data_IF_033541972803
#
_entry.id   IF_033541972803
#
_cell.length_a   1.000
_cell.length_b   1.000
_cell.length_c   1.000
_cell.angle_alpha   90.00
_cell.angle_beta   90.00
_cell.angle_gamma   90.00
#
_symmetry.space_group_name_H-M   'P 1'
#
loop_
_entity.id
_entity.type
_entity.pdbx_description
1 polymer ?
#
# COMPACT_ATOMS: atom_id res chain seq x y z
N UNK A 1 -19.05 16.27 6.89
CA UNK A 1 -19.09 15.67 5.91
C UNK A 1 -18.72 15.62 4.90
N UNK A 2 -18.61 16.68 4.01
CA UNK A 2 -17.93 17.02 2.39
C UNK A 2 -16.70 16.59 2.62
N UNK A 3 -15.76 16.41 3.70
CA UNK A 3 -14.38 16.65 3.63
C UNK A 3 -13.86 14.78 3.45
N UNK A 4 -14.84 13.83 4.56
CA UNK A 4 -14.48 12.50 4.40
C UNK A 4 -14.96 11.99 2.97
N UNK A 5 -15.90 12.34 2.47
CA UNK A 5 -16.57 11.84 1.11
C UNK A 5 -15.47 11.96 0.20
N UNK A 6 -14.54 13.49 0.53
CA UNK A 6 -13.47 13.44 -0.71
C UNK A 6 -12.48 12.27 -0.42
N UNK A 7 -12.42 12.30 0.87
CA UNK A 7 -10.99 11.25 0.96
C UNK A 7 -11.56 9.98 0.52
N UNK A 8 -12.70 8.99 0.51
CA UNK A 8 -13.62 8.21 0.26
C UNK A 8 -13.40 8.04 -1.08
N UNK A 9 -13.81 9.52 -1.20
CA UNK A 9 -13.57 8.89 -3.12
C UNK A 9 -12.12 9.41 -3.82
N UNK A 10 -11.14 9.92 -3.10
CA UNK A 10 -9.76 9.72 -3.16
C UNK A 10 -9.16 8.50 -2.94
N UNK A 11 -9.61 7.82 -2.30
CA UNK A 11 -9.03 6.31 -1.76
C UNK A 11 -9.76 5.28 -2.86
N UNK A 12 -10.86 5.71 -3.47
CA UNK A 12 -11.40 4.98 -4.97
C UNK A 12 -10.65 5.30 -5.76
N UNK A 13 -10.54 6.60 -5.81
CA UNK A 13 -9.51 6.94 -7.28
C UNK A 13 -7.83 6.05 -7.50
N UNK A 14 -7.55 6.27 -6.29
CA UNK A 14 -6.59 5.32 -5.88
C UNK A 14 -6.40 3.58 -6.18
N UNK A 15 -7.54 3.15 -6.04
CA UNK A 15 -7.88 1.59 -5.81
C UNK A 15 -8.54 1.78 -7.63
N UNK A 16 -9.10 3.04 -8.34
CA UNK A 16 -9.13 2.66 -9.74
C UNK A 16 -7.90 3.37 -10.12
N UNK A 17 -7.16 3.95 -9.97
CA UNK A 17 -5.72 3.94 -10.82
C UNK A 17 -4.97 3.04 -11.02
N UNK A 18 -4.49 2.29 -9.79
CA UNK A 18 -4.08 0.74 -9.72
C UNK A 18 -4.71 -0.35 -11.14
N UNK A 19 -5.92 -0.19 -11.33
CA UNK A 19 -6.79 -0.81 -12.31
C UNK A 19 -5.89 -0.51 -13.58
N UNK A 20 -6.08 0.70 -13.72
CA UNK A 20 -5.75 1.41 -15.07
C UNK A 20 -4.02 0.84 -16.01
N UNK A 21 -3.18 0.83 -14.33
CA UNK A 21 -2.05 0.45 -14.87
C UNK A 21 -1.98 -1.05 -15.46
N UNK A 22 -2.98 -1.87 -14.36
CA UNK A 22 -3.41 -3.13 -14.92
C UNK A 22 -3.52 -3.48 -16.51
N UNK A 23 -4.39 -2.55 -16.78
CA UNK A 23 -4.82 -2.37 -18.37
C UNK A 23 -4.19 -1.93 -19.30
N UNK A 24 -3.49 -0.73 -18.95
CA UNK A 24 -2.34 -0.82 -19.90
C UNK A 24 -0.84 -1.81 -19.85
N UNK A 25 -0.82 -2.51 -18.93
CA UNK A 25 0.00 -4.15 -19.05
C UNK A 25 -0.35 -4.99 -19.88
N UNK A 26 -1.79 -4.94 -19.64
CA UNK A 26 -2.27 -6.45 -20.76
C UNK A 26 -2.42 -5.91 -22.38
N UNK A 27 -1.95 -4.40 -22.79
CA UNK A 27 -1.84 -3.85 -23.87
C UNK A 27 -0.51 -4.00 -24.38
N UNK A 28 0.64 -4.23 -23.11
CA UNK A 28 1.66 -4.45 -23.50
C UNK A 28 2.35 -5.94 -23.55
N UNK A 29 1.08 -6.82 -23.65
CA UNK A 29 1.26 -8.11 -23.40
C UNK A 29 1.89 -8.61 -24.72
N UNK A 30 2.01 -7.73 -25.75
CA UNK A 30 2.83 -8.53 -26.64
C UNK A 30 4.58 -8.52 -26.75
N UNK A 31 4.92 -7.90 -25.81
CA UNK A 31 6.37 -8.37 -25.80
C UNK A 31 6.62 -8.74 -24.47
N UNK A 32 7.42 -10.36 -24.72
CA UNK A 32 8.46 -10.90 -24.59
C UNK A 32 9.40 -10.12 -23.47
N UNK A 33 8.87 -9.68 -22.51
CA UNK A 33 9.83 -9.14 -21.47
C UNK A 33 10.28 -9.78 -20.30
N UNK A 34 11.23 -10.29 -20.23
CA UNK A 34 12.25 -10.66 -19.20
C UNK A 34 12.53 -9.80 -18.34
N UNK A 35 11.39 -10.11 -17.28
CA UNK A 35 11.23 -9.00 -15.73
C UNK A 35 12.09 -9.19 -15.38
N UNK A 36 13.66 -8.80 -15.11
CA UNK A 36 14.83 -8.61 -13.97
C UNK A 36 13.96 -8.00 -12.37
N UNK A 37 13.42 -7.92 -11.65
CA UNK A 37 12.93 -8.15 -10.56
C UNK A 37 14.15 -7.58 -9.56
N UNK A 38 14.39 -6.34 -9.85
CA UNK A 38 15.70 -5.55 -9.04
C UNK A 38 15.57 -5.31 -7.88
N UNK A 39 16.11 -5.37 -6.84
CA UNK A 39 15.93 -5.26 -5.28
C UNK A 39 16.00 -3.47 -5.21
N UNK A 40 16.32 -2.38 -5.92
CA UNK A 40 16.29 -0.95 -5.66
C UNK A 40 15.89 -0.73 -7.15
N UNK A 41 14.53 -0.52 -7.53
CA UNK A 41 13.50 0.07 -8.66
C UNK A 41 12.77 0.97 -8.36
N UNK A 42 12.04 1.83 -8.93
CA UNK A 42 11.39 2.82 -8.32
C UNK A 42 10.00 1.94 -7.90
N UNK A 43 9.75 1.00 -8.53
CA UNK A 43 8.19 0.37 -8.11
C UNK A 43 8.90 -0.36 -6.50
N UNK A 44 9.69 -0.80 -6.04
CA UNK A 44 10.20 -0.96 -4.57
C UNK A 44 9.96 0.12 -3.88
N UNK A 45 10.21 1.25 -4.23
CA UNK A 45 10.47 2.89 -3.25
C UNK A 45 9.07 2.94 -3.24
N UNK A 46 8.03 2.76 -4.28
CA UNK A 46 6.64 3.46 -4.42
C UNK A 46 5.95 2.19 -3.21
N UNK A 47 5.81 0.59 -3.24
CA UNK A 47 5.78 0.09 -2.59
C UNK A 47 6.00 0.58 -1.01
N UNK A 48 7.27 0.68 -0.68
CA UNK A 48 7.94 1.58 0.81
C UNK A 48 6.77 2.37 1.36
N UNK A 49 6.86 3.25 0.56
CA UNK A 49 6.22 4.95 0.04
C UNK A 49 4.54 4.73 0.37
N UNK A 50 4.13 4.15 -0.09
CA UNK A 50 2.26 3.59 -0.02
C UNK A 50 2.51 3.23 0.82
N UNK A 51 3.25 2.52 1.45
CA UNK A 51 3.04 1.38 3.15
C UNK A 51 3.12 2.37 4.02
N UNK A 52 4.13 2.92 3.87
CA UNK A 52 4.82 4.03 5.27
C UNK A 52 3.47 5.04 5.13
N UNK A 53 2.85 5.76 4.12
CA UNK A 53 1.83 6.46 4.17
C UNK A 53 0.78 5.80 4.60
N UNK A 54 0.26 4.86 4.01
CA UNK A 54 -0.90 4.01 4.93
C UNK A 54 -1.17 3.89 5.76
N UNK A 55 0.13 3.26 6.87
CA UNK A 55 0.40 3.51 8.16
C UNK A 55 0.11 4.76 8.65
N UNK A 56 0.55 5.89 8.48
CA UNK A 56 0.33 7.35 8.95
C UNK A 56 -0.83 7.77 8.91
N UNK A 57 -1.48 7.88 7.71
CA UNK A 57 -3.02 8.25 7.43
C UNK A 57 -3.83 7.83 8.20
N UNK A 58 -3.81 5.93 8.13
CA UNK A 58 -4.96 5.54 9.32
C UNK A 58 -4.42 5.51 10.61
N UNK A 59 -3.39 5.95 11.17
CA UNK A 59 -3.31 5.75 12.66
C UNK A 59 -3.66 7.60 12.43
N UNK A 60 -3.28 8.40 12.41
CA UNK A 60 -3.68 9.94 12.70
C UNK A 60 -5.37 9.98 12.03
N UNK A 61 -5.93 9.22 10.74
CA UNK A 61 -7.56 9.19 10.85
C UNK A 61 -8.33 8.40 12.71
N UNK A 62 -7.44 7.10 12.71
CA UNK A 62 -8.05 6.65 13.97
C UNK A 62 -7.89 7.41 14.95
N UNK A 63 -6.75 7.79 15.75
CA UNK A 63 -6.38 8.36 16.65
C UNK A 63 -7.04 9.82 16.71
N UNK A 64 -6.59 10.83 16.04
CA UNK A 64 -6.88 12.34 16.33
C UNK A 64 -7.62 12.72 15.80
N UNK A 65 -8.54 11.48 14.82
CA UNK A 65 -9.59 12.45 14.30
C UNK A 65 -10.97 11.48 14.77
N UNK A 66 -10.71 10.33 15.38
CA UNK A 66 -11.38 9.85 15.84
C UNK A 66 -11.96 9.13 16.83
N UNK A 67 -10.64 9.90 17.69
CA UNK A 67 -10.69 9.96 19.15
C UNK A 67 -10.36 8.44 19.46
N UNK A 68 -10.67 7.50 18.80
CA UNK A 68 -9.74 5.77 19.14
C UNK A 68 -8.92 5.83 19.95
N UNK A 69 -8.92 4.64 20.72
CA UNK A 69 -7.40 4.59 21.42
C UNK A 69 -6.21 4.03 20.47
N UNK A 70 -5.20 4.68 21.42
CA UNK A 70 -4.15 4.68 20.32
C UNK A 70 -3.30 3.06 20.24
N UNK A 71 -3.40 2.02 20.86
CA UNK A 71 -2.73 1.07 20.77
C UNK A 71 -4.00 0.24 19.88
N UNK A 72 -5.27 0.80 20.06
CA UNK A 72 -6.52 -0.01 18.43
C UNK A 72 -5.80 0.48 17.26
N UNK A 73 -5.41 1.85 17.54
CA UNK A 73 -5.36 2.69 16.00
C UNK A 73 -3.75 2.57 15.49
N UNK A 74 -3.32 1.91 16.57
CA UNK A 74 -1.84 1.25 15.92
C UNK A 74 -1.74 -0.05 15.25
N UNK A 75 -2.73 -1.24 16.27
CA UNK A 75 -2.94 -2.49 15.60
C UNK A 75 -3.00 -2.59 14.10
N UNK A 76 -4.84 -1.34 14.02
CA UNK A 76 -5.60 -1.64 12.92
C UNK A 76 -4.54 -1.06 11.92
N UNK A 77 -4.04 0.18 11.83
CA UNK A 77 -2.83 0.55 10.84
C UNK A 77 -2.46 -0.21 10.27
N UNK A 78 -1.39 -0.84 10.86
CA UNK A 78 -0.27 -1.68 10.99
C UNK A 78 -1.04 -2.77 10.21
N UNK A 79 -2.40 -3.68 10.62
CA UNK A 79 -2.46 -4.73 9.80
C UNK A 79 -3.42 -4.94 8.76
N UNK A 80 -4.43 -3.14 9.31
CA UNK A 80 -5.04 -3.02 7.40
C UNK A 80 -3.42 -2.76 6.42
N UNK A 81 -2.56 -2.05 6.74
CA UNK A 81 -1.56 -1.77 5.99
C UNK A 81 -1.25 -3.38 5.17
N UNK A 82 -0.81 -3.87 5.82
CA UNK A 82 -0.35 -5.57 5.63
C UNK A 82 -1.24 -6.47 4.88
N UNK A 83 -2.44 -6.62 5.27
CA UNK A 83 -3.90 -6.90 4.39
C UNK A 83 -3.60 -6.00 3.05
N UNK A 84 -3.75 -5.12 2.72
CA UNK A 84 -3.64 -4.43 1.88
C UNK A 84 -2.30 -4.96 1.00
N UNK A 85 -0.96 -5.00 1.13
CA UNK A 85 0.20 -5.44 0.91
C UNK A 85 0.17 -6.72 0.29
N UNK A 86 -0.47 -7.68 1.20
CA UNK A 86 -0.05 -9.13 1.19
C UNK A 86 -1.32 -9.09 0.41
N UNK A 87 -2.54 -8.65 0.38
CA UNK A 87 -3.73 -8.85 -0.91
C UNK A 87 -3.59 -8.41 -2.34
N UNK A 88 -2.34 -7.08 -2.52
CA UNK A 88 -2.09 -6.81 -3.93
C UNK A 88 -0.91 -8.03 -4.35
N UNK A 89 -0.31 -8.40 -3.43
CA UNK A 89 1.02 -9.48 -3.84
C UNK A 89 -0.01 -10.93 -4.10
N UNK A 90 -1.31 -11.34 -3.74
CA UNK A 90 -2.10 -12.52 -3.60
C UNK A 90 -2.98 -12.54 -5.16
N UNK A 91 -3.40 -11.40 -5.38
CA UNK A 91 -3.71 -10.64 -6.81
C UNK A 91 -3.05 -11.07 -7.93
N UNK A 92 -2.07 -10.20 -7.85
CA UNK A 92 -1.01 -10.66 -8.91
C UNK A 92 -0.14 -11.81 -9.50
N UNK A 93 -0.07 -12.54 -8.13
CA UNK A 93 0.04 -13.97 -7.95
C UNK A 93 -1.16 -14.49 -9.04
N UNK A 94 -2.21 -14.29 -8.88
CA UNK A 94 -3.59 -15.25 -9.60
C UNK A 94 -4.11 -14.61 -10.90
N UNK A 95 -3.77 -13.18 -11.34
CA UNK A 95 -3.51 -12.60 -12.34
C UNK A 95 -2.74 -12.81 -13.09
N UNK A 96 -1.42 -12.52 -12.70
CA UNK A 96 -0.24 -12.45 -13.59
C UNK A 96 0.94 -13.40 -13.40
N UNK A 97 0.70 -14.58 -12.52
CA UNK A 97 1.21 -15.69 -12.21
C UNK A 97 2.82 -15.52 -11.73
N UNK A 98 2.92 -14.46 -11.07
CA UNK A 98 3.82 -14.04 -10.32
C UNK A 98 3.69 -13.23 -8.75
N UNK A 99 4.25 -13.55 -7.88
CA UNK A 99 4.49 -13.42 -6.53
C UNK A 99 5.37 -13.02 -6.23
N UNK A 100 5.99 -11.63 -6.23
CA UNK A 100 7.12 -10.61 -5.65
C UNK A 100 7.27 -10.69 -4.42
N UNK A 101 8.13 -11.71 -3.62
CA UNK A 101 8.77 -11.79 -2.37
C UNK A 101 9.40 -10.39 -1.89
N UNK A 102 10.12 -9.89 -3.04
CA UNK A 102 10.67 -8.16 -3.13
C UNK A 102 9.79 -7.71 -2.38
N UNK A 103 8.41 -7.30 -3.03
CA UNK A 103 7.77 -6.33 -2.68
C UNK A 103 6.92 -6.84 -1.49
N UNK A 104 6.59 -7.33 -1.01
CA UNK A 104 6.01 -7.98 0.05
C UNK A 104 7.28 -7.28 1.32
N UNK A 105 8.97 -7.21 0.99
CA UNK A 105 9.60 -6.74 1.84
C UNK A 105 9.77 -5.31 1.85
N UNK A 106 9.95 -5.13 0.78
CA UNK A 106 9.89 -3.32 1.06
C UNK A 106 8.00 -3.04 1.41
N UNK A 107 7.18 -3.56 1.32
CA UNK A 107 6.14 -3.15 1.92
C UNK A 107 6.20 -3.46 3.52
N UNK A 108 6.66 -4.39 4.38
CA UNK A 108 7.10 -4.60 5.59
C UNK A 108 8.45 -3.45 5.90
N UNK A 109 8.96 -2.91 5.03
CA UNK A 109 10.17 -2.02 5.63
C UNK A 109 9.42 -0.63 5.77
N UNK A 110 8.53 -0.42 4.96
CA UNK A 110 7.56 0.67 4.27
C UNK A 110 7.03 1.10 5.29
N UNK A 111 5.90 -0.09 6.37
CA UNK A 111 5.51 -0.09 7.10
C UNK A 111 6.26 -0.13 9.04
N UNK A 112 7.17 -0.66 9.14
CA UNK A 112 7.84 -0.30 9.88
C UNK A 112 8.51 1.22 10.35
N UNK A 113 8.88 1.78 8.88
CA UNK A 113 9.28 3.31 9.02
C UNK A 113 7.89 4.11 8.95
N UNK A 114 7.25 3.73 8.46
CA UNK A 114 5.35 4.44 8.93
C UNK A 114 5.30 4.43 10.86
N UNK A 115 5.78 2.91 10.81
CA UNK A 115 5.48 3.21 12.79
C UNK A 115 6.32 4.16 13.15
N UNK A 116 7.85 3.94 12.96
CA UNK A 116 8.71 4.94 13.76
C UNK A 116 8.35 6.12 13.18
N UNK A 117 8.12 7.19 12.17
CA UNK A 117 7.69 8.19 11.54
C UNK A 117 6.60 8.95 11.93
N UNK A 118 5.63 8.23 12.24
CA UNK A 118 3.94 8.47 12.87
C UNK A 118 3.56 8.15 14.04
N UNK A 119 3.59 7.18 14.66
CA UNK A 119 3.50 6.54 16.03
C UNK A 119 5.00 6.51 16.87
N UNK A 120 6.01 6.15 17.13
CA UNK A 120 6.61 6.40 17.77
C UNK A 120 6.71 7.54 18.53
N UNK A 121 6.47 8.48 18.08
CA UNK A 121 6.26 9.96 18.11
C UNK A 121 5.25 10.55 19.31
N UNK A 122 4.30 9.93 19.46
CA UNK A 122 3.30 9.84 20.36
C UNK A 122 3.06 8.70 21.25
#
# INVERSE_FOLDING_TARGET
MKRIVFFILSSIILVLAQNIDSLSDTLRCKREVVYRDAWFAQDKLLHFSVSASIVGLSYHTLVCRLKRDENQGMVYSISFTALIGLGKELYDKKKKRHFSFKDLLWDGIGITAGYFAFIHEY
#
